data_IF_421970797529
#
_entry.id   IF_421970797529
#
_cell.length_a   1.000
_cell.length_b   1.000
_cell.length_c   1.000
_cell.angle_alpha   90.00
_cell.angle_beta   90.00
_cell.angle_gamma   90.00
#
_symmetry.space_group_name_H-M   'P 1'
#
loop_
_entity.id
_entity.type
_entity.pdbx_description
1 polymer ?
#
# COMPACT_ATOMS: atom_id res chain seq x y z
N UNK A 1 -0.73 -23.34 44.03
CA UNK A 1 -1.63 -23.09 43.87
C UNK A 1 -1.53 -21.66 44.47
N UNK A 2 -0.44 -20.36 43.57
CA UNK A 2 -0.38 -19.35 44.17
C UNK A 2 -1.47 -18.24 43.59
N UNK A 3 -1.95 -17.70 44.54
CA UNK A 3 -2.53 -16.76 44.04
C UNK A 3 -2.20 -15.72 43.50
N UNK A 4 -2.10 -15.00 42.23
CA UNK A 4 -2.35 -14.09 41.21
C UNK A 4 -2.96 -13.38 41.89
N UNK A 5 -2.52 -12.22 43.25
CA UNK A 5 -3.24 -11.20 43.12
C UNK A 5 -3.39 -10.65 41.89
N UNK A 6 -4.73 -10.30 41.61
CA UNK A 6 -4.99 -9.26 40.79
C UNK A 6 -4.51 -7.66 40.49
N UNK A 7 -3.47 -7.38 39.87
CA UNK A 7 -3.46 -6.53 39.57
C UNK A 7 -4.57 -5.07 39.38
N UNK A 8 -4.00 -4.34 39.74
CA UNK A 8 -5.22 -3.36 39.67
C UNK A 8 -5.54 -2.97 38.45
N UNK A 9 -6.91 -2.75 37.55
CA UNK A 9 -6.53 -2.59 36.48
C UNK A 9 -6.15 -1.19 36.22
N UNK A 10 -5.40 -1.26 35.06
CA UNK A 10 -4.61 0.18 34.79
C UNK A 10 -4.96 0.70 34.04
N UNK A 11 -5.10 1.90 34.38
CA UNK A 11 -6.00 3.28 33.41
C UNK A 11 -5.05 3.36 32.31
N UNK A 12 -4.83 2.67 31.35
CA UNK A 12 -4.10 2.45 30.10
C UNK A 12 -4.06 4.24 29.22
N UNK A 13 -5.55 5.15 29.84
CA UNK A 13 -5.63 6.76 29.08
C UNK A 13 -4.61 7.30 30.30
N UNK A 14 -4.99 7.20 31.14
CA UNK A 14 -3.84 7.50 32.46
C UNK A 14 -2.23 7.69 31.69
N UNK A 15 -2.06 6.34 31.63
CA UNK A 15 0.17 5.93 31.58
C UNK A 15 -0.15 6.59 30.21
N UNK A 16 -0.89 6.44 29.09
CA UNK A 16 -0.52 7.21 27.87
C UNK A 16 -0.49 8.73 27.94
N UNK A 17 -1.09 9.41 28.61
CA UNK A 17 -0.99 10.80 29.00
C UNK A 17 0.31 11.26 29.42
N UNK A 18 1.01 10.46 30.03
CA UNK A 18 2.63 10.40 30.69
C UNK A 18 3.18 10.43 29.36
N UNK A 19 3.24 9.79 28.46
CA UNK A 19 3.97 9.45 27.26
C UNK A 19 3.60 10.43 26.32
N UNK A 20 2.41 10.91 26.39
CA UNK A 20 2.16 11.66 25.49
C UNK A 20 1.78 13.30 25.66
N UNK A 21 1.58 14.24 25.20
CA UNK A 21 0.57 15.28 24.79
C UNK A 21 -1.06 15.08 24.70
N UNK A 22 -1.90 15.55 25.31
CA UNK A 22 -3.59 15.44 25.69
C UNK A 22 -4.10 15.47 24.24
N UNK A 23 -3.32 15.96 23.39
CA UNK A 23 -3.40 16.20 21.85
C UNK A 23 -3.39 15.35 20.73
N UNK A 24 -1.93 13.94 21.52
CA UNK A 24 -2.18 13.28 20.92
C UNK A 24 -2.51 11.80 21.39
N UNK A 25 -3.48 12.08 22.14
CA UNK A 25 -4.65 10.93 22.73
C UNK A 25 -5.81 11.00 22.46
N UNK A 26 -6.64 10.11 21.52
CA UNK A 26 -7.79 10.38 21.58
C UNK A 26 -8.86 9.13 22.08
N UNK A 27 -9.83 9.28 22.84
CA UNK A 27 -10.81 8.26 23.48
C UNK A 27 -12.00 8.59 22.91
N UNK A 28 -12.72 9.60 22.60
CA UNK A 28 -14.42 10.00 22.16
C UNK A 28 -14.58 9.14 21.07
N UNK A 29 -15.79 8.34 20.95
CA UNK A 29 -16.30 7.34 20.23
C UNK A 29 -16.43 7.64 18.79
N UNK A 30 -16.60 8.52 18.09
CA UNK A 30 -16.14 8.87 16.50
C UNK A 30 -14.53 8.57 16.16
N UNK A 31 -13.48 8.81 17.03
CA UNK A 31 -12.22 8.70 16.87
C UNK A 31 -12.14 7.02 16.74
N UNK A 32 -13.06 6.28 18.10
CA UNK A 32 -12.44 4.74 18.37
C UNK A 32 -12.93 3.83 17.22
N UNK A 33 -14.34 4.60 16.42
CA UNK A 33 -14.75 4.05 15.82
C UNK A 33 -14.48 3.96 14.57
N UNK A 34 -13.48 5.25 14.22
CA UNK A 34 -12.94 5.73 12.95
C UNK A 34 -11.46 5.09 12.56
N UNK A 35 -10.82 4.75 14.11
CA UNK A 35 -9.58 4.67 13.65
C UNK A 35 -9.55 3.02 14.19
N UNK A 36 -10.64 2.59 14.69
CA UNK A 36 -10.14 0.93 15.32
C UNK A 36 -10.76 -0.44 14.23
N UNK A 37 -11.09 0.14 12.99
CA UNK A 37 -10.98 -0.23 11.57
C UNK A 37 -10.05 -0.39 10.58
N UNK A 38 -9.81 -0.81 9.49
CA UNK A 38 -10.07 -0.56 8.06
C UNK A 38 -11.27 -0.95 7.46
N UNK A 39 -10.76 -1.36 6.06
CA UNK A 39 -12.07 -2.03 4.84
C UNK A 39 -12.53 -2.73 5.19
N UNK A 40 -11.89 -3.55 6.12
CA UNK A 40 -12.56 -5.31 6.38
C UNK A 40 -14.74 -4.64 7.56
N UNK A 41 -15.32 -5.58 7.33
CA UNK A 41 -16.36 -5.55 7.20
C UNK A 41 -17.29 -6.17 8.58
N UNK A 42 -16.07 -7.20 9.06
CA UNK A 42 -16.51 -7.99 9.52
C UNK A 42 -16.19 -8.26 11.30
N UNK A 43 -15.55 -7.37 11.31
CA UNK A 43 -14.92 -7.06 13.01
C UNK A 43 -15.64 -5.40 13.51
N UNK A 44 -15.82 -5.36 15.16
CA UNK A 44 -16.70 -4.37 15.32
C UNK A 44 -15.22 -3.78 15.78
N UNK A 45 -15.25 -2.69 15.63
CA UNK A 45 -13.74 -1.77 16.29
C UNK A 45 -14.43 -1.66 17.76
N UNK A 46 -13.74 -2.38 18.98
CA UNK A 46 -13.47 -1.88 20.53
C UNK A 46 -12.08 -1.70 20.73
N UNK A 47 -11.32 -0.31 20.93
CA UNK A 47 -10.07 0.08 21.05
C UNK A 47 -10.02 1.08 22.36
N UNK A 48 -9.66 0.73 23.49
CA UNK A 48 -9.63 1.68 24.07
C UNK A 48 -9.15 2.92 24.28
N UNK A 49 -8.18 3.35 23.73
CA UNK A 49 -7.83 4.84 22.92
C UNK A 49 -7.54 4.80 21.38
N UNK A 50 -7.03 5.98 20.79
CA UNK A 50 -6.34 6.22 19.76
C UNK A 50 -4.96 7.09 19.71
N UNK A 51 -3.85 6.52 19.89
CA UNK A 51 -2.75 7.54 19.72
C UNK A 51 -2.39 7.95 18.31
N UNK A 52 -1.45 9.13 18.35
CA UNK A 52 -1.11 9.90 17.31
C UNK A 52 -0.08 10.31 17.16
N UNK A 53 1.11 9.83 17.34
CA UNK A 53 2.31 10.12 17.44
C UNK A 53 3.23 10.96 16.09
N UNK A 54 3.61 11.86 16.27
CA UNK A 54 4.57 13.07 15.60
C UNK A 54 5.64 12.76 15.13
N UNK A 55 6.97 12.00 16.12
CA UNK A 55 7.92 11.69 15.78
C UNK A 55 7.99 10.05 15.84
N UNK A 56 9.35 9.24 15.93
CA UNK A 56 9.74 8.05 15.92
C UNK A 56 9.64 7.98 17.37
N UNK A 57 10.12 8.69 18.19
CA UNK A 57 10.43 9.15 19.31
C UNK A 57 9.08 8.73 20.43
N UNK A 58 7.90 9.65 19.80
CA UNK A 58 6.41 9.19 20.02
C UNK A 58 6.07 7.97 19.78
N UNK A 59 6.46 6.87 18.85
CA UNK A 59 5.92 5.62 18.55
C UNK A 59 7.02 4.69 20.05
N UNK A 60 8.42 5.01 20.14
CA UNK A 60 9.12 4.64 21.20
C UNK A 60 8.24 4.61 22.65
N UNK A 61 8.21 5.95 22.83
CA UNK A 61 7.54 6.18 23.92
C UNK A 61 5.93 5.29 24.15
N UNK A 62 5.31 5.03 23.44
CA UNK A 62 4.15 4.13 23.17
C UNK A 62 4.38 2.53 23.47
N UNK A 63 5.35 2.63 22.92
CA UNK A 63 6.07 1.24 22.53
C UNK A 63 6.34 0.62 24.27
N UNK A 64 7.04 1.78 24.74
CA UNK A 64 7.79 1.33 26.28
C UNK A 64 6.75 1.74 26.83
N UNK A 65 5.49 2.05 26.90
CA UNK A 65 3.97 2.54 27.98
C UNK A 65 3.39 1.14 27.90
N UNK A 66 3.12 0.61 26.61
CA UNK A 66 2.55 -0.70 26.73
C UNK A 66 3.16 -1.71 26.79
N UNK A 67 4.42 -1.82 26.77
CA UNK A 67 5.26 -2.81 27.34
C UNK A 67 5.31 -2.89 28.79
N UNK A 68 5.50 -2.24 29.36
CA UNK A 68 5.70 -1.63 30.86
C UNK A 68 3.96 -2.08 31.60
N UNK A 69 3.13 -1.67 31.19
CA UNK A 69 2.00 -2.03 31.84
C UNK A 69 1.09 -3.00 31.37
N UNK A 70 1.75 -3.67 30.23
CA UNK A 70 0.95 -4.80 29.14
C UNK A 70 -0.36 -4.87 28.27
N UNK A 71 -0.18 -3.92 27.41
CA UNK A 71 -1.38 -3.58 26.90
C UNK A 71 -0.94 -3.82 24.94
N UNK A 72 -1.96 -4.19 24.38
CA UNK A 72 -1.63 -4.88 23.08
C UNK A 72 -1.84 -3.08 22.26
N UNK A 73 -0.76 -3.27 20.81
CA UNK A 73 -1.01 -2.15 19.97
C UNK A 73 -1.39 -2.66 18.66
N UNK A 74 -1.91 -1.87 18.22
CA UNK A 74 -2.45 -1.62 16.59
C UNK A 74 -1.83 -1.10 15.52
N UNK A 75 -0.91 -1.12 14.96
CA UNK A 75 -0.71 -0.10 13.77
C UNK A 75 -1.58 0.30 12.73
N UNK A 76 -2.34 1.36 12.46
CA UNK A 76 -2.87 1.92 11.37
C UNK A 76 -1.95 3.18 11.21
N UNK A 77 -2.48 2.61 9.53
CA UNK A 77 -1.96 3.57 8.36
C UNK A 77 -3.24 3.93 7.63
N UNK A 78 -3.74 4.49 6.40
CA UNK A 78 -4.35 4.88 5.54
C UNK A 78 -6.08 4.31 5.59
N UNK A 79 -6.63 2.36 6.62
CA UNK A 79 -7.12 1.76 6.38
C UNK A 79 -8.17 1.51 5.41
N UNK A 80 -7.28 1.17 4.44
CA UNK A 80 -7.57 0.80 2.98
C UNK A 80 -7.27 -1.23 2.59
N UNK A 81 -7.27 -1.29 3.86
CA UNK A 81 -6.84 -2.94 3.83
C UNK A 81 -7.88 -3.30 4.01
N UNK A 82 -8.16 -4.56 3.60
CA UNK A 82 -9.27 -6.04 3.88
C UNK A 82 -9.09 -6.69 4.22
N UNK A 83 -8.07 -7.34 5.39
CA UNK A 83 -7.81 -8.45 5.78
C UNK A 83 -7.55 -8.26 7.30
N UNK A 84 -7.85 -7.11 7.78
CA UNK A 84 -8.39 -7.12 9.29
C UNK A 84 -6.89 -6.53 10.35
N UNK A 85 -5.78 -6.36 9.26
CA UNK A 85 -4.68 -5.84 10.15
C UNK A 85 -4.52 -4.71 10.59
N UNK A 86 -5.40 -3.77 10.57
CA UNK A 86 -5.87 -2.44 11.01
C UNK A 86 -6.42 -2.40 12.29
N UNK A 87 -7.56 -3.66 12.48
CA UNK A 87 -8.78 -3.87 13.05
C UNK A 87 -8.20 -3.80 14.77
N UNK A 88 -8.92 -2.86 15.57
CA UNK A 88 -8.30 -3.02 17.21
C UNK A 88 -10.16 -3.73 17.77
N UNK A 89 -10.24 -5.08 17.71
CA UNK A 89 -11.20 -4.93 18.73
C UNK A 89 -11.69 -5.82 19.83
N UNK A 90 -10.39 -5.55 20.43
CA UNK A 90 -9.82 -6.42 22.26
C UNK A 90 -9.62 -5.56 22.69
N UNK A 91 -10.12 -4.23 23.32
CA UNK A 91 -8.95 -3.03 23.91
C UNK A 91 -7.94 -2.99 23.44
N UNK A 92 -7.59 -2.77 22.35
CA UNK A 92 -6.29 -2.17 22.43
C UNK A 92 -5.56 -0.86 22.22
N UNK A 93 -4.76 -0.36 21.67
CA UNK A 93 -4.55 0.63 21.65
C UNK A 93 -3.82 1.22 20.06
N UNK A 94 -4.87 1.59 19.56
CA UNK A 94 -4.67 1.92 18.42
C UNK A 94 -3.48 3.29 17.76
N UNK A 95 -2.28 2.76 17.20
CA UNK A 95 -0.97 3.60 16.72
C UNK A 95 -1.38 4.14 15.42
N UNK A 96 -1.97 5.63 15.19
CA UNK A 96 -2.04 6.09 13.99
C UNK A 96 -0.84 6.82 12.90
N UNK A 97 -0.61 6.28 12.08
CA UNK A 97 0.84 6.74 11.47
C UNK A 97 0.51 8.05 10.74
N UNK A 98 -1.44 9.06 10.78
CA UNK A 98 -1.38 10.27 10.39
C UNK A 98 -0.84 11.63 10.39
N UNK A 99 0.26 11.43 11.77
CA UNK A 99 0.94 12.83 11.53
C UNK A 99 2.73 12.23 11.41
N UNK A 100 2.57 11.18 11.06
CA UNK A 100 3.97 11.06 10.39
C UNK A 100 3.41 11.33 8.70
N UNK A 101 3.38 12.53 8.59
CA UNK A 101 3.13 12.82 7.07
C UNK A 101 3.92 13.23 6.13
N UNK A 102 4.97 13.64 6.46
CA UNK A 102 5.83 14.01 5.85
C UNK A 102 6.43 13.73 4.11
N UNK A 103 6.40 14.77 3.41
CA UNK A 103 7.06 14.31 2.22
C UNK A 103 8.29 14.60 1.93
N UNK A 104 9.43 14.36 2.04
CA UNK A 104 10.64 15.13 2.29
C UNK A 104 11.27 16.35 0.47
N UNK A 105 11.97 16.83 -0.03
CA UNK A 105 12.98 17.10 -0.89
C UNK A 105 12.77 16.01 -1.87
N UNK A 106 12.37 15.63 -2.87
CA UNK A 106 13.17 14.46 -4.20
C UNK A 106 15.09 14.84 -4.27
N UNK A 107 15.37 13.81 -4.13
CA UNK A 107 17.10 13.71 -4.77
C UNK A 107 17.43 13.22 -5.62
N UNK A 108 17.19 14.25 -6.50
CA UNK A 108 17.42 13.69 -8.01
C UNK A 108 18.45 13.16 -8.67
N UNK A 109 19.59 13.08 -7.81
CA UNK A 109 20.99 12.56 -7.78
C UNK A 109 20.76 10.81 -7.45
N UNK A 110 19.51 10.61 -6.79
CA UNK A 110 19.53 9.00 -6.50
C UNK A 110 18.58 8.87 -6.61
N UNK A 111 17.64 9.61 -7.06
CA UNK A 111 16.53 9.55 -7.65
C UNK A 111 15.13 8.76 -5.92
N UNK A 112 15.40 9.29 -5.24
CA UNK A 112 14.87 9.12 -4.01
C UNK A 112 13.97 10.01 -3.45
N UNK A 113 13.45 9.34 -2.65
CA UNK A 113 11.92 10.86 -1.47
C UNK A 113 12.22 9.65 -0.07
N UNK A 114 12.42 10.36 0.87
CA UNK A 114 12.17 9.98 2.16
C UNK A 114 10.90 10.87 2.45
N UNK A 115 10.27 9.77 3.16
CA UNK A 115 8.76 10.29 3.71
C UNK A 115 8.63 9.63 4.96
N UNK A 116 7.45 9.95 5.75
CA UNK A 116 7.24 9.43 6.35
C UNK A 116 6.06 8.02 6.46
N UNK A 117 5.83 7.44 7.57
CA UNK A 117 4.75 6.65 6.84
C UNK A 117 3.47 6.69 6.84
N UNK A 118 3.00 8.02 7.48
CA UNK A 118 1.72 8.56 7.64
C UNK A 118 1.40 9.33 6.10
N UNK A 119 2.17 9.47 5.19
CA UNK A 119 2.41 10.01 3.89
C UNK A 119 1.25 9.27 2.88
N UNK A 120 0.65 9.54 2.39
CA UNK A 120 -0.34 9.60 1.13
C UNK A 120 -0.06 8.96 0.01
N UNK A 121 0.00 8.08 -0.50
CA UNK A 121 0.71 7.73 -1.75
C UNK A 121 0.34 8.66 -3.25
N UNK A 122 -0.36 9.20 -3.55
CA UNK A 122 -0.49 10.02 -3.99
C UNK A 122 -0.05 11.21 -3.85
N UNK A 123 0.45 11.26 -2.80
CA UNK A 123 1.13 12.87 -2.27
C UNK A 123 2.41 12.65 -2.85
N UNK A 124 3.37 11.26 -2.68
CA UNK A 124 4.41 10.74 -3.41
C UNK A 124 4.51 10.74 -4.39
N UNK A 125 3.43 10.18 -5.25
CA UNK A 125 3.40 10.60 -7.13
C UNK A 125 3.49 11.89 -7.66
N UNK A 126 2.80 12.84 -6.74
CA UNK A 126 2.67 14.10 -7.03
C UNK A 126 3.71 14.89 -6.44
N UNK A 127 4.62 14.54 -5.51
CA UNK A 127 6.08 14.92 -5.65
C UNK A 127 6.98 14.38 -6.50
N UNK A 128 6.73 13.59 -6.93
CA UNK A 128 7.94 13.01 -8.24
C UNK A 128 7.51 13.87 -8.97
N UNK A 129 6.05 13.23 -9.67
CA UNK A 129 6.19 14.15 -11.11
C UNK A 129 6.00 15.10 -10.94
N UNK A 130 6.21 16.35 -9.84
CA UNK A 130 6.72 17.13 -9.88
C UNK A 130 8.03 17.95 -10.22
N UNK A 131 9.04 16.92 -10.35
CA UNK A 131 10.32 16.87 -10.85
C UNK A 131 10.46 15.76 -11.95
N UNK A 132 9.24 15.78 -12.60
CA UNK A 132 9.79 14.22 -14.00
C UNK A 132 10.00 13.01 -13.56
N UNK A 133 9.98 12.69 -12.33
CA UNK A 133 10.31 11.57 -11.85
C UNK A 133 8.71 10.56 -11.55
N UNK A 134 8.76 9.20 -10.90
CA UNK A 134 7.77 8.58 -10.97
C UNK A 134 7.59 7.94 -10.06
N UNK A 135 6.65 7.17 -8.82
CA UNK A 135 6.92 6.40 -8.23
C UNK A 135 5.68 5.47 -8.44
N UNK A 136 6.18 4.79 -8.80
CA UNK A 136 4.98 3.07 -10.03
C UNK A 136 4.12 2.62 -8.92
N UNK A 137 4.32 2.60 -7.81
CA UNK A 137 3.31 1.73 -7.04
C UNK A 137 1.89 2.80 -7.36
N UNK A 138 0.98 1.94 -7.82
CA UNK A 138 -0.48 2.45 -8.03
C UNK A 138 -1.65 1.64 -7.80
N UNK A 139 -2.88 2.32 -7.05
CA UNK A 139 -3.93 0.85 -6.81
C UNK A 139 -4.81 2.23 -6.46
N UNK A 140 -6.47 1.51 -6.63
CA UNK A 140 -7.33 2.43 -6.61
C UNK A 140 -7.66 3.05 -4.85
N UNK A 141 -6.79 3.28 -4.05
CA UNK A 141 -6.63 3.55 -2.95
C UNK A 141 -5.50 4.46 -2.39
N UNK A 142 -4.68 4.77 -3.67
CA UNK A 142 -3.65 5.43 -3.78
C UNK A 142 -3.90 7.59 -3.03
N UNK A 143 -5.13 8.04 -3.11
CA UNK A 143 -5.59 9.28 -2.51
C UNK A 143 -5.76 8.97 -1.35
N UNK A 144 -5.54 7.85 -0.36
CA UNK A 144 -5.98 7.79 1.16
C UNK A 144 -4.89 6.46 1.71
N UNK A 145 -4.36 5.97 1.03
CA UNK A 145 -3.44 4.72 1.32
C UNK A 145 -2.07 5.03 1.95
N UNK A 146 -1.81 5.18 3.04
CA UNK A 146 -0.21 5.63 3.43
C UNK A 146 0.36 4.39 3.54
N UNK A 147 1.92 5.23 3.01
CA UNK A 147 3.31 4.45 2.58
C UNK A 147 3.35 3.42 3.38
N UNK A 148 3.40 3.24 4.64
CA UNK A 148 4.07 2.49 5.98
C UNK A 148 2.63 1.69 5.61
N UNK A 149 1.50 1.83 5.48
CA UNK A 149 0.36 0.22 5.35
C UNK A 149 0.97 -0.29 4.12
N UNK A 150 0.94 0.80 3.24
CA UNK A 150 1.64 -0.29 1.40
C UNK A 150 3.08 -1.03 2.13
N UNK A 151 4.13 -0.27 2.52
CA UNK A 151 4.74 -1.31 3.03
C UNK A 151 4.88 -2.64 3.90
N UNK A 152 3.98 -2.48 4.98
CA UNK A 152 3.45 -3.04 5.99
C UNK A 152 2.62 -4.39 4.84
N UNK A 153 2.34 -4.29 4.23
CA UNK A 153 1.31 -5.47 3.28
C UNK A 153 2.14 -5.52 2.47
N UNK A 154 2.99 -5.30 1.36
CA UNK A 154 4.11 -5.38 0.64
C UNK A 154 3.04 -5.37 -0.74
N UNK A 155 2.40 -3.86 -0.48
CA UNK A 155 1.06 -3.98 -1.89
C UNK A 155 1.30 -3.92 -2.99
N UNK A 156 1.05 -4.30 -3.94
CA UNK A 156 1.01 -4.64 -5.28
C UNK A 156 0.03 -3.22 -6.17
N UNK A 157 -0.76 -3.56 -6.98
CA UNK A 157 -0.96 -2.34 -7.66
C UNK A 157 -1.37 -2.50 -9.21
N UNK A 158 -1.95 -2.02 -10.54
CA UNK A 158 -1.86 -2.17 -11.40
C UNK A 158 -0.85 -2.39 -12.32
N UNK A 159 0.73 -1.45 -11.47
CA UNK A 159 1.29 -2.01 -12.87
C UNK A 159 2.66 -2.81 -12.24
N UNK A 160 2.30 -3.52 -11.47
CA UNK A 160 3.48 -4.81 -11.14
C UNK A 160 3.87 -5.38 -12.31
N UNK A 161 3.09 -5.79 -13.36
CA UNK A 161 3.55 -6.65 -14.42
C UNK A 161 4.78 -6.03 -14.81
N UNK A 162 5.39 -4.46 -14.88
CA UNK A 162 6.05 -3.61 -15.64
C UNK A 162 7.27 -3.16 -14.02
N UNK A 163 6.47 -3.22 -12.60
CA UNK A 163 7.42 -2.03 -11.65
C UNK A 163 7.45 -2.86 -10.78
N UNK A 164 7.37 -4.31 -10.63
CA UNK A 164 6.87 -5.02 -9.24
C UNK A 164 6.58 -4.35 -8.30
N UNK A 165 6.90 -5.02 -7.13
CA UNK A 165 6.00 -4.62 -5.66
C UNK A 165 6.42 -3.25 -4.78
N UNK A 166 5.89 -2.97 -4.18
CA UNK A 166 6.27 -2.26 -2.58
C UNK A 166 7.33 -2.13 -2.90
N UNK A 167 8.20 -3.37 -2.26
CA UNK A 167 9.42 -4.25 -2.02
C UNK A 167 10.14 -3.68 -2.75
N UNK A 168 9.90 -3.56 -4.03
CA UNK A 168 11.22 -3.23 -4.71
C UNK A 168 11.69 -1.58 -4.79
N UNK A 169 10.61 -0.94 -4.79
CA UNK A 169 10.53 0.38 -4.29
C UNK A 169 11.40 0.48 -3.41
N UNK A 170 11.52 0.01 -1.98
CA UNK A 170 11.93 0.58 -0.84
C UNK A 170 13.71 0.23 -0.74
N UNK A 171 13.61 1.88 -0.65
CA UNK A 171 15.53 1.83 -0.46
C UNK A 171 16.01 1.69 0.61
N UNK A 172 15.53 2.33 1.75
CA UNK A 172 15.35 2.47 3.38
C UNK A 172 14.28 2.48 3.93
N UNK A 173 14.43 2.03 5.44
CA UNK A 173 13.20 2.25 6.37
C UNK A 173 13.91 2.19 7.70
N UNK A 174 13.08 3.57 8.23
CA UNK A 174 12.94 3.29 9.89
C UNK A 174 11.96 2.84 10.50
N UNK A 175 12.15 1.73 11.39
CA UNK A 175 11.29 1.16 12.23
C UNK A 175 11.94 1.25 14.23
N UNK A 176 10.63 1.04 14.41
CA UNK A 176 10.32 0.82 16.04
C UNK A 176 9.74 -0.88 16.53
N UNK A 177 11.26 -1.37 16.92
CA UNK A 177 10.64 -2.78 17.57
C UNK A 177 9.65 -3.07 18.61
N UNK A 178 8.90 -4.19 18.69
CA UNK A 178 7.84 -4.41 19.91
C UNK A 178 9.15 -4.00 21.29
N UNK A 179 10.43 -4.06 20.83
CA UNK A 179 11.25 -3.62 22.54
C UNK A 179 11.66 -2.33 22.29
N UNK A 180 10.70 -1.38 21.70
CA UNK A 180 11.18 0.07 21.27
C UNK A 180 12.58 0.89 21.17
N UNK A 181 13.07 -0.50 20.26
CA UNK A 181 14.55 -0.16 19.59
C UNK A 181 14.39 0.34 18.51
N UNK A 182 15.06 1.57 17.78
CA UNK A 182 14.60 2.23 16.71
C UNK A 182 15.87 1.58 15.44
N UNK A 183 15.48 1.20 14.57
CA UNK A 183 16.49 0.70 13.44
C UNK A 183 16.54 1.20 12.14
N UNK A 184 17.50 1.59 11.59
CA UNK A 184 17.62 2.36 10.72
C UNK A 184 18.35 1.82 9.17
N UNK A 185 17.32 0.87 8.45
CA UNK A 185 17.82 0.17 7.71
C UNK A 185 18.09 0.24 6.38
N UNK A 186 18.92 -0.39 5.58
CA UNK A 186 19.77 0.76 4.85
C UNK A 186 20.07 2.18 4.16
N UNK A 187 19.43 2.78 4.93
CA UNK A 187 19.05 4.60 4.92
C UNK A 187 19.57 4.66 3.68
N UNK A 188 18.85 4.24 2.39
CA UNK A 188 18.69 4.17 1.15
C UNK A 188 19.32 4.23 0.59
N UNK A 189 20.72 3.48 0.79
CA UNK A 189 21.80 3.07 -0.43
C UNK A 189 21.39 2.11 -1.40
N UNK A 190 21.84 2.37 -2.73
CA UNK A 190 21.69 1.80 -3.89
C UNK A 190 22.19 1.01 -3.87
N UNK A 191 23.63 0.30 -3.54
CA UNK A 191 24.00 -0.31 -3.67
C UNK A 191 24.68 -1.08 -2.06
N UNK A 192 24.11 -1.85 -1.49
CA UNK A 192 24.08 -2.40 -0.12
C UNK A 192 24.39 -3.81 -0.22
N UNK A 193 25.67 -4.57 0.09
CA UNK A 193 26.39 -6.09 0.26
C UNK A 193 26.68 -6.13 1.20
N UNK A 194 26.32 -5.18 2.47
CA UNK A 194 26.83 -5.61 3.76
C UNK A 194 25.69 -6.44 4.02
N UNK A 195 25.80 -8.27 4.49
CA UNK A 195 25.34 -8.50 5.59
C UNK A 195 23.93 -8.64 4.85
N UNK A 196 22.59 -9.33 6.04
CA UNK A 196 21.84 -9.49 5.31
C UNK A 196 20.69 -7.96 5.38
N UNK A 197 19.62 -8.37 4.25
CA UNK A 197 18.83 -7.35 4.19
C UNK A 197 17.42 -7.10 4.75
N UNK A 198 17.54 -6.47 6.00
CA UNK A 198 16.63 -6.53 6.86
C UNK A 198 15.38 -6.07 7.13
N UNK A 199 15.17 -5.40 5.96
CA UNK A 199 14.02 -4.58 5.36
C UNK A 199 13.49 -5.58 4.84
N UNK A 200 13.81 -6.59 4.27
CA UNK A 200 12.29 -7.72 3.91
C UNK A 200 11.75 -8.77 4.85
N UNK A 201 12.58 -8.15 6.32
CA UNK A 201 11.66 -8.56 7.35
C UNK A 201 10.21 -7.70 7.77
N UNK A 202 10.55 -6.83 7.45
CA UNK A 202 9.73 -5.88 7.71
C UNK A 202 8.27 -5.32 6.75
N UNK A 203 8.75 -5.45 5.32
CA UNK A 203 8.12 -5.50 4.37
C UNK A 203 7.17 -6.70 4.15
N UNK A 204 6.03 -6.68 4.11
CA UNK A 204 4.89 -7.65 4.37
C UNK A 204 4.63 -8.49 5.95
N UNK A 205 5.18 -7.74 6.54
CA UNK A 205 5.48 -8.31 7.87
C UNK A 205 3.84 -7.87 8.68
N UNK A 206 2.87 -6.76 8.12
CA UNK A 206 1.65 -6.79 8.71
C UNK A 206 1.77 -5.76 9.81
N UNK A 207 3.27 -5.49 10.25
CA UNK A 207 2.83 -4.59 11.93
C UNK A 207 3.44 -5.62 12.63
N UNK A 208 3.53 -6.91 12.56
CA UNK A 208 3.68 -7.79 13.86
C UNK A 208 5.12 -7.84 14.46
N UNK A 209 5.68 -7.51 13.55
CA UNK A 209 7.65 -6.83 13.81
C UNK A 209 7.69 -5.70 14.70
N UNK A 210 6.88 -4.78 14.17
CA UNK A 210 7.12 -3.19 14.78
C UNK A 210 6.35 -2.24 13.84
N UNK A 211 6.45 -0.79 14.17
CA UNK A 211 6.35 0.27 13.54
C UNK A 211 7.11 0.88 12.67
N UNK A 212 6.69 1.05 11.45
CA UNK A 212 7.54 1.88 10.11
C UNK A 212 6.75 3.28 10.83
N UNK A 213 8.14 3.64 10.61
CA UNK A 213 8.11 5.64 10.98
C UNK A 213 8.40 6.19 10.02
N UNK A 214 9.57 5.57 8.86
CA UNK A 214 9.99 6.42 7.86
C UNK A 214 10.16 5.76 7.11
N UNK A 215 10.44 5.87 5.69
CA UNK A 215 11.06 4.71 4.50
C UNK A 215 11.39 6.31 3.40
N UNK A 216 12.68 5.61 2.93
CA UNK A 216 13.00 6.13 1.89
C UNK A 216 12.83 5.48 0.59
N UNK A 217 11.99 5.69 -0.23
CA UNK A 217 11.62 5.46 -1.38
C UNK A 217 12.51 5.67 -2.77
N UNK A 218 12.93 4.31 -3.81
CA UNK A 218 13.13 4.92 -4.89
C UNK A 218 12.67 5.42 -6.08
N UNK A 219 12.78 6.12 -6.97
CA UNK A 219 11.75 7.05 -8.06
C UNK A 219 12.94 6.15 -8.83
N UNK A 220 11.73 6.39 -10.39
CA UNK A 220 12.14 6.12 -12.14
C UNK A 220 11.62 7.02 -12.62
N UNK A 221 12.26 6.88 -14.16
CA UNK A 221 10.95 8.03 -15.17
C UNK A 221 9.94 7.46 -15.24
N UNK A 222 9.40 8.44 -15.61
CA UNK A 222 8.13 7.95 -15.91
C UNK A 222 7.79 7.29 -17.57
N UNK A 223 6.82 5.96 -17.20
CA UNK A 223 6.36 5.94 -18.76
C UNK A 223 6.24 6.76 -19.69
N UNK A 224 6.83 6.36 -20.83
CA UNK A 224 6.29 6.96 -22.73
C UNK A 224 4.99 7.05 -23.10
N UNK A 225 3.99 7.60 -23.37
CA UNK A 225 3.34 7.55 -24.03
C UNK A 225 2.33 6.03 -23.90
N UNK A 226 2.05 5.80 -22.96
CA UNK A 226 1.10 5.32 -22.00
C UNK A 226 0.05 5.07 -22.56
N UNK A 227 -0.41 3.78 -23.81
CA UNK A 227 -1.52 3.75 -24.35
C UNK A 227 -2.47 2.61 -23.25
N UNK A 228 -3.85 2.78 -23.51
CA UNK A 228 -4.66 2.11 -22.70
C UNK A 228 -5.45 1.02 -24.69
N UNK A 229 -4.93 -0.32 -24.09
CA UNK A 229 -6.57 -0.84 -25.42
C UNK A 229 -7.25 -2.25 -24.36
N UNK A 230 -8.67 -2.34 -24.74
CA UNK A 230 -9.09 -3.32 -23.81
C UNK A 230 -9.71 -4.09 -25.30
N UNK A 231 -9.65 -5.14 -24.67
CA UNK A 231 -10.14 -6.81 -25.62
C UNK A 231 -11.18 -7.25 -24.76
N UNK A 232 -12.28 -7.71 -25.82
CA UNK A 232 -13.24 -8.93 -25.57
C UNK A 232 -12.74 -9.75 -25.65
N UNK A 233 -12.66 -10.98 -24.68
CA UNK A 233 -12.19 -12.51 -24.32
C UNK A 233 -13.49 -13.32 -24.91
N UNK A 234 -13.03 -14.53 -25.14
CA UNK A 234 -13.39 -15.52 -26.24
C UNK A 234 -14.06 -16.77 -24.33
N UNK A 235 -13.04 -16.47 -23.69
CA UNK A 235 -13.05 -17.45 -22.26
C UNK A 235 -11.86 -17.43 -21.68
N UNK A 236 -11.87 -17.99 -19.97
CA UNK A 236 -10.63 -17.55 -19.49
C UNK A 236 -9.58 -18.20 -20.13
N UNK A 237 -9.63 -19.13 -20.70
CA UNK A 237 -8.01 -19.46 -21.35
C UNK A 237 -7.53 -18.45 -22.03
N UNK A 238 -8.47 -18.22 -22.87
CA UNK A 238 -7.52 -16.73 -24.09
C UNK A 238 -7.09 -15.57 -22.92
N UNK A 239 -7.26 -15.58 -21.55
CA UNK A 239 -7.02 -14.50 -20.86
C UNK A 239 -5.07 -14.56 -21.26
N UNK A 240 -4.57 -15.88 -20.74
CA UNK A 240 -3.49 -15.94 -20.47
C UNK A 240 -2.56 -15.95 -21.98
N UNK A 241 -3.23 -16.50 -22.96
CA UNK A 241 -2.79 -16.43 -24.36
C UNK A 241 -2.64 -15.43 -25.16
N UNK A 242 -3.44 -14.46 -24.52
CA UNK A 242 -3.42 -13.22 -25.26
C UNK A 242 -2.81 -12.47 -24.51
N UNK A 243 -2.44 -12.26 -23.20
CA UNK A 243 -0.75 -11.79 -22.35
C UNK A 243 0.29 -12.45 -22.90
N UNK A 244 0.66 -13.59 -23.42
CA UNK A 244 2.04 -14.69 -23.80
C UNK A 244 1.75 -13.95 -25.26
N UNK A 245 0.98 -13.86 -25.97
CA UNK A 245 1.04 -12.89 -27.57
C UNK A 245 1.91 -11.57 -27.31
N UNK A 246 0.96 -10.55 -26.59
CA UNK A 246 1.07 -9.17 -26.42
C UNK A 246 2.42 -8.80 -25.50
N UNK A 247 2.96 -9.55 -24.92
CA UNK A 247 4.23 -9.03 -23.60
C UNK A 247 5.28 -9.56 -24.49
N UNK A 248 5.15 -10.41 -25.49
CA UNK A 248 6.35 -10.40 -26.36
C UNK A 248 6.45 -9.43 -27.39
N UNK A 249 5.39 -8.37 -27.68
CA UNK A 249 5.20 -7.49 -28.44
C UNK A 249 5.51 -6.16 -28.43
N UNK A 250 5.17 -5.82 -26.68
CA UNK A 250 5.25 -4.41 -26.20
C UNK A 250 5.92 -4.66 -25.06
N UNK A 251 6.31 -3.21 -24.65
CA UNK A 251 6.09 -3.31 -22.86
C UNK A 251 5.23 -2.98 -21.95
N UNK A 252 4.36 -4.09 -21.34
CA UNK A 252 3.22 -3.79 -20.51
C UNK A 252 3.48 -3.07 -19.67
N UNK A 253 2.69 -2.19 -19.03
CA UNK A 253 2.38 -1.32 -17.55
C UNK A 253 1.57 -2.19 -17.15
N UNK A 254 0.07 -2.48 -17.73
CA UNK A 254 -0.91 -2.95 -17.17
C UNK A 254 -1.06 -4.27 -17.79
N UNK A 255 -1.90 -5.44 -17.18
CA UNK A 255 -2.41 -6.60 -17.75
C UNK A 255 -3.61 -6.95 -16.72
N UNK A 256 -4.84 -6.27 -17.12
CA UNK A 256 -6.17 -6.77 -15.85
C UNK A 256 -7.11 -7.29 -16.84
N UNK A 257 -7.61 -8.52 -16.34
CA UNK A 257 -9.06 -8.61 -16.55
C UNK A 257 -10.18 -8.89 -15.41
N UNK A 258 -11.22 -8.26 -16.74
CA UNK A 258 -12.80 -8.70 -15.46
C UNK A 258 -13.91 -9.80 -16.53
N UNK A 259 -14.76 -9.93 -15.55
CA UNK A 259 -15.50 -10.76 -16.21
C UNK A 259 -16.74 -9.55 -16.46
N UNK A 260 -17.50 -10.53 -17.63
CA UNK A 260 -19.00 -9.44 -17.54
C UNK A 260 -20.09 -9.21 -16.28
N UNK A 261 -20.33 -9.99 -15.72
CA UNK A 261 -20.46 -9.79 -14.58
C UNK A 261 -20.37 -8.55 -13.57
N UNK A 262 -18.78 -8.50 -13.91
CA UNK A 262 -17.92 -6.86 -12.89
C UNK A 262 -18.36 -5.85 -14.20
N UNK A 263 -18.37 -6.08 -15.28
CA UNK A 263 -18.59 -4.96 -16.02
C UNK A 263 -20.61 -4.58 -16.27
N UNK A 264 -21.17 -5.38 -16.22
CA UNK A 264 -22.52 -5.90 -15.71
C UNK A 264 -23.02 -4.43 -14.70
N UNK A 265 -22.51 -5.18 -13.39
CA UNK A 265 -22.65 -4.49 -12.42
C UNK A 265 -21.84 -2.60 -12.21
N UNK A 266 -20.91 -2.61 -12.47
CA UNK A 266 -20.31 -1.10 -12.89
C UNK A 266 -21.22 -0.37 -14.26
N UNK A 267 -21.57 -0.75 -15.39
CA UNK A 267 -22.85 -0.40 -15.78
C UNK A 267 -23.75 0.03 -14.79
N UNK A 268 -24.54 -0.61 -14.87
CA UNK A 268 -25.69 -0.94 -13.95
C UNK A 268 -26.05 -0.07 -12.35
N UNK A 269 -24.63 0.33 -11.95
CA UNK A 269 -24.27 1.39 -10.88
C UNK A 269 -23.81 1.94 -10.62
N UNK A 270 -22.90 2.72 -11.53
CA UNK A 270 -22.06 3.99 -12.09
C UNK A 270 -22.68 4.73 -13.70
N UNK A 271 -23.52 4.05 -13.88
CA UNK A 271 -24.45 4.78 -14.92
C UNK A 271 -22.96 4.71 -16.30
N UNK A 272 -21.78 4.15 -16.25
CA UNK A 272 -20.77 4.41 -17.57
C UNK A 272 -21.55 3.56 -18.57
N UNK A 273 -20.82 4.12 -19.86
CA UNK A 273 -20.99 3.27 -21.02
C UNK A 273 -20.65 1.65 -20.86
N UNK A 274 -20.76 0.95 -21.66
CA UNK A 274 -19.69 -0.75 -21.96
C UNK A 274 -18.32 0.34 -22.61
N UNK A 275 -17.70 -0.86 -22.84
CA UNK A 275 -16.61 -0.29 -23.66
C UNK A 275 -16.74 -0.92 -25.31
N UNK A 276 -17.44 -1.67 -25.55
CA UNK A 276 -18.51 -2.83 -26.76
C UNK A 276 -19.94 -2.55 -26.59
N UNK A 277 -20.14 -2.54 -27.94
CA UNK A 277 -21.76 -3.30 -28.01
C UNK A 277 -21.82 -4.79 -27.69
N UNK A 278 -20.90 -5.43 -28.34
CA UNK A 278 -20.81 -7.08 -27.94
C UNK A 278 -20.75 -7.20 -26.72
N UNK A 279 -21.07 -8.16 -26.23
CA UNK A 279 -20.53 -8.64 -24.99
C UNK A 279 -20.03 -9.99 -24.90
N UNK A 280 -18.85 -10.16 -23.93
CA UNK A 280 -17.70 -11.38 -24.30
C UNK A 280 -17.98 -12.08 -23.01
N UNK A 281 -17.20 -13.12 -22.03
CA UNK A 281 -17.17 -13.49 -21.16
C UNK A 281 -16.19 -12.95 -20.38
N UNK A 282 -15.37 -12.24 -20.75
CA UNK A 282 -14.40 -11.90 -20.42
C UNK A 282 -14.05 -10.56 -20.96
N UNK A 283 -13.14 -9.72 -20.53
CA UNK A 283 -12.30 -8.88 -20.72
C UNK A 283 -11.12 -8.68 -20.64
N UNK A 284 -9.59 -7.87 -21.51
CA UNK A 284 -8.69 -8.07 -20.79
C UNK A 284 -8.43 -6.08 -21.31
N UNK A 285 -7.77 -5.48 -20.26
CA UNK A 285 -7.83 -4.36 -20.12
C UNK A 285 -5.68 -4.24 -19.91
N UNK A 286 -5.57 -3.69 -21.00
CA UNK A 286 -3.73 -3.90 -21.15
C UNK A 286 -3.46 -2.14 -21.45
N UNK A 287 -2.23 -2.14 -20.55
CA UNK A 287 -1.70 -0.45 -20.67
C UNK A 287 -0.19 -0.99 -21.13
N UNK A 288 0.32 -0.41 -22.54
CA UNK A 288 1.84 -0.30 -22.15
C UNK A 288 2.18 1.30 -23.43
N UNK A 289 3.82 1.05 -22.93
CA UNK A 289 4.27 1.84 -23.41
C UNK A 289 4.21 2.00 -25.26
N UNK A 290 4.06 3.24 -25.52
CA UNK A 290 3.63 3.56 -27.33
C UNK A 290 5.14 4.21 -27.49
N UNK A 291 6.34 3.97 -27.61
CA UNK A 291 7.14 4.96 -27.90
C UNK A 291 7.57 4.64 -29.34
N UNK A 292 7.07 4.25 -30.43
CA UNK A 292 7.18 4.02 -31.66
C UNK A 292 6.14 3.39 -32.69
N UNK A 293 5.42 3.97 -33.77
CA UNK A 293 4.67 3.66 -34.44
C UNK A 293 5.04 2.34 -34.67
N UNK A 294 6.11 1.29 -34.52
CA UNK A 294 6.52 0.34 -34.58
C UNK A 294 5.93 -0.42 -33.59
N UNK A 295 5.70 0.09 -32.87
CA UNK A 295 4.70 -0.99 -31.19
C UNK A 295 3.80 -1.12 -31.96
N UNK A 296 3.12 -0.06 -32.25
CA UNK A 296 1.17 0.11 -32.36
C UNK A 296 1.09 -0.86 -33.69
N UNK A 297 1.85 -0.88 -34.37
CA UNK A 297 1.55 -2.05 -35.51
C UNK A 297 2.29 -3.33 -35.25
N UNK A 298 2.85 -3.28 -34.91
CA UNK A 298 3.25 -5.11 -34.03
C UNK A 298 1.88 -5.43 -32.80
N UNK A 299 1.70 -4.28 -32.33
CA UNK A 299 0.84 -4.41 -31.77
C UNK A 299 -0.93 -5.37 -31.68
N UNK A 300 -0.97 -4.15 -33.49
CA UNK A 300 -2.20 -4.48 -34.30
C UNK A 300 -2.34 -5.73 -34.72
N UNK A 301 -1.17 -6.38 -35.20
CA UNK A 301 -0.80 -7.68 -35.89
C UNK A 301 -1.26 -8.81 -34.92
N UNK A 302 -0.49 -8.56 -33.76
CA UNK A 302 -0.70 -9.53 -32.28
C UNK A 302 -2.08 -9.36 -32.03
N UNK A 303 -2.83 -8.29 -31.94
CA UNK A 303 -4.02 -8.46 -31.36
C UNK A 303 -4.71 -8.92 -32.97
N UNK A 304 -4.76 -8.97 -34.42
CA UNK A 304 -5.20 -9.99 -35.67
C UNK A 304 -4.99 -11.41 -35.01
N UNK A 305 -3.82 -12.19 -34.77
CA UNK A 305 -3.32 -13.05 -34.94
C UNK A 305 -4.45 -13.74 -33.39
N UNK A 306 -4.31 -13.22 -32.41
CA UNK A 306 -5.43 -13.40 -31.14
C UNK A 306 -6.84 -13.69 -31.79
N UNK A 307 -7.36 -12.83 -32.41
CA UNK A 307 -8.80 -12.80 -33.32
C UNK A 307 -8.91 -13.96 -34.37
N UNK A 308 -7.81 -14.47 -35.03
CA UNK A 308 -7.91 -15.51 -36.32
C UNK A 308 -8.21 -16.70 -35.16
N UNK A 309 -7.19 -16.69 -34.13
CA UNK A 309 -7.31 -18.37 -32.92
C UNK A 309 -8.41 -17.90 -32.46
N UNK A 310 -9.15 -17.40 -32.67
CA UNK A 310 -10.54 -17.43 -31.71
C UNK A 310 -10.60 -16.59 -30.18
N UNK A 311 -9.53 -16.28 -29.93
CA UNK A 311 -9.26 -15.63 -28.83
C UNK A 311 -10.07 -14.43 -28.22
N UNK A 312 -9.84 -13.42 -29.09
CA UNK A 312 -10.52 -12.33 -29.03
C UNK A 312 -11.87 -11.69 -29.77
#
# INVERSE_FOLDING_TARGET
MGFRMAQPAIDVIQELGKALTPDQVATDLLSLETYGQDWTRFATPAPVAIVFPRSTEDVVAVVHCARQHGFALVPSGGRTGLSGGAVAANGEVVVSMDKLNAVGAVNMTDRSVTVGAGAITQSIQDAASQVGLFYPVDFASSGSSQIGGNIATNAGGINVIRYGMTRDWVAGLTVVTGKGEVMALNKGLMKNNTGLDFRHLFIGSEGILGFITEATLALTAPPKNATVLVLGLSGMDAIMRVLERIQSTASLLAYEFFSELAVSKVVEHAGVARPFDTQTPFYALIEFENDSEHIEAALFDAVEACMEEGWV
#
